data_IF_683285059985
#
_entry.id   IF_683285059985
#
_cell.length_a   1.000
_cell.length_b   1.000
_cell.length_c   1.000
_cell.angle_alpha   90.00
_cell.angle_beta   90.00
_cell.angle_gamma   90.00
#
_symmetry.space_group_name_H-M   'P 1'
#
loop_
_entity.id
_entity.type
_entity.pdbx_description
1 polymer ?
#
# COMPACT_ATOMS: atom_id res chain seq x y z
N UNK A 1 -32.08 -5.89 -13.57
CA UNK A 1 -30.71 -5.53 -14.59
C UNK A 1 -30.67 -4.11 -14.59
N UNK A 2 -30.02 -3.64 -13.36
CA UNK A 2 -29.05 -2.56 -12.96
C UNK A 2 -28.38 -2.07 -14.19
N UNK A 3 -28.48 -1.09 -15.00
CA UNK A 3 -27.51 -0.51 -15.63
C UNK A 3 -26.16 -0.08 -15.65
N UNK A 4 -25.28 -0.70 -15.84
CA UNK A 4 -24.00 -0.58 -15.63
C UNK A 4 -23.25 1.50 -15.88
N UNK A 5 -23.36 2.45 -15.49
CA UNK A 5 -23.47 3.20 -15.37
C UNK A 5 -21.84 3.69 -16.12
N UNK A 6 -22.14 3.96 -17.50
CA UNK A 6 -21.11 3.96 -18.38
C UNK A 6 -20.48 5.37 -18.60
N UNK A 7 -19.23 5.67 -18.81
CA UNK A 7 -18.36 6.74 -19.24
C UNK A 7 -19.19 7.74 -20.05
N UNK A 8 -19.60 9.20 -20.22
CA UNK A 8 -19.90 10.02 -21.33
C UNK A 8 -19.45 9.56 -22.67
N UNK A 9 -20.52 9.44 -23.72
CA UNK A 9 -20.02 9.30 -25.04
C UNK A 9 -19.53 7.95 -25.45
N UNK A 10 -19.44 7.59 -26.67
CA UNK A 10 -19.06 6.32 -27.27
C UNK A 10 -17.27 6.19 -27.43
N UNK A 11 -16.89 5.67 -26.18
CA UNK A 11 -15.57 5.39 -25.94
C UNK A 11 -15.24 4.20 -26.79
N UNK A 12 -14.40 3.96 -27.75
CA UNK A 12 -13.85 3.49 -28.69
C UNK A 12 -12.96 2.43 -27.87
N UNK A 13 -11.63 1.78 -28.58
CA UNK A 13 -11.12 0.85 -27.88
C UNK A 13 -10.07 2.03 -27.18
N UNK A 14 -9.55 1.32 -25.71
CA UNK A 14 -8.83 2.03 -25.08
C UNK A 14 -7.05 1.27 -24.54
N UNK A 15 -6.32 1.79 -25.08
CA UNK A 15 -4.78 1.13 -25.39
C UNK A 15 -4.14 1.39 -23.55
N UNK A 16 -3.49 0.45 -23.44
CA UNK A 16 -2.97 0.79 -22.09
C UNK A 16 -1.50 0.88 -22.11
N UNK A 17 -0.80 2.03 -22.22
CA UNK A 17 0.80 1.84 -22.20
C UNK A 17 1.67 1.41 -20.59
N UNK A 18 1.68 -0.14 -21.26
CA UNK A 18 2.61 -0.93 -19.78
C UNK A 18 1.39 -1.30 -18.69
N UNK A 19 0.26 -1.91 -19.16
CA UNK A 19 -0.90 -2.53 -19.00
C UNK A 19 -0.24 -3.50 -17.64
N UNK A 20 0.72 -3.79 -17.42
CA UNK A 20 1.10 -4.77 -16.11
C UNK A 20 1.69 -3.95 -14.93
N UNK A 21 1.48 -2.90 -15.14
CA UNK A 21 1.58 -1.84 -13.79
C UNK A 21 0.66 -2.39 -12.78
N UNK A 22 0.26 -2.70 -11.65
CA UNK A 22 -0.31 -2.93 -10.36
C UNK A 22 -1.63 -1.93 -10.58
N UNK A 23 -1.20 -0.67 -10.18
CA UNK A 23 -2.50 0.69 -10.47
C UNK A 23 -2.92 0.96 -12.07
N UNK A 24 -2.62 0.35 -13.37
CA UNK A 24 -2.54 0.13 -14.76
C UNK A 24 -3.49 -1.08 -14.68
N UNK A 25 -3.45 -2.20 -14.62
CA UNK A 25 -4.00 -3.24 -14.49
C UNK A 25 -5.81 -3.46 -13.85
N UNK A 26 -5.53 -2.54 -12.53
CA UNK A 26 -6.64 -2.48 -11.73
C UNK A 26 -7.77 -1.61 -12.65
N UNK A 27 -7.20 -0.61 -13.21
CA UNK A 27 -8.10 0.20 -13.94
C UNK A 27 -8.50 -0.77 -15.21
N UNK A 28 -7.54 -1.40 -16.00
CA UNK A 28 -8.11 -2.14 -17.12
C UNK A 28 -9.11 -3.13 -16.60
N UNK A 29 -9.10 -4.12 -16.04
CA UNK A 29 -10.06 -4.70 -15.34
C UNK A 29 -11.34 -4.03 -14.82
N UNK A 30 -11.28 -3.09 -14.61
CA UNK A 30 -12.62 -2.40 -13.72
C UNK A 30 -13.25 -1.70 -15.54
N UNK A 31 -12.82 -1.38 -16.60
CA UNK A 31 -13.03 -0.94 -18.02
C UNK A 31 -13.96 -2.15 -18.17
N UNK A 32 -12.96 -3.64 -18.17
CA UNK A 32 -13.56 -4.44 -19.57
C UNK A 32 -14.69 -5.17 -18.40
N UNK A 33 -14.67 -5.00 -16.96
CA UNK A 33 -16.01 -5.03 -17.30
C UNK A 33 -17.41 -5.05 -17.16
N UNK A 34 -16.90 -3.24 -16.99
CA UNK A 34 -18.07 -2.05 -17.47
C UNK A 34 -18.46 -2.39 -18.54
N UNK A 35 -17.73 -3.46 -19.51
CA UNK A 35 -18.35 -3.51 -21.26
C UNK A 35 -17.06 -2.75 -22.23
N UNK A 36 -15.91 -1.93 -22.06
CA UNK A 36 -15.26 -1.40 -22.93
C UNK A 36 -14.03 -2.48 -23.40
N UNK A 37 -13.95 -1.88 -24.72
CA UNK A 37 -12.91 -2.44 -25.26
C UNK A 37 -11.52 -2.13 -24.93
N UNK A 38 -11.21 -3.21 -24.31
CA UNK A 38 -9.41 -2.50 -23.44
C UNK A 38 -8.48 -3.58 -24.07
N UNK A 39 -6.79 -2.82 -24.90
CA UNK A 39 -5.99 -3.68 -24.95
C UNK A 39 -4.56 -2.84 -24.12
N UNK A 40 -3.76 -3.35 -24.27
CA UNK A 40 -2.78 -2.77 -24.17
C UNK A 40 -1.61 -3.13 -24.44
N UNK A 41 -0.36 -2.80 -24.00
CA UNK A 41 1.16 -2.97 -24.31
C UNK A 41 1.92 -3.15 -22.71
N UNK A 42 2.90 -4.45 -22.82
CA UNK A 42 4.05 -4.19 -21.76
C UNK A 42 5.55 -4.37 -22.60
N UNK A 43 6.83 -4.16 -21.29
CA UNK A 43 8.37 -4.22 -21.69
C UNK A 43 8.24 -5.99 -21.73
N UNK A 44 7.47 -6.58 -20.87
CA UNK A 44 7.78 -8.09 -20.89
C UNK A 44 6.37 -9.12 -20.48
N UNK A 45 6.18 -9.93 -20.62
CA UNK A 45 4.77 -11.34 -20.05
C UNK A 45 5.52 -10.83 -18.46
N UNK A 46 4.47 -10.77 -17.61
CA UNK A 46 4.35 -11.48 -16.69
C UNK A 46 3.37 -11.76 -15.58
N UNK A 47 2.62 -12.58 -14.46
CA UNK A 47 1.29 -12.81 -13.99
C UNK A 47 0.55 -12.11 -14.31
N UNK A 48 0.44 -10.75 -13.96
CA UNK A 48 -0.45 -9.81 -14.24
C UNK A 48 -0.92 -9.80 -16.11
N UNK A 49 -0.19 -9.51 -16.74
CA UNK A 49 -0.02 -9.32 -17.98
C UNK A 49 -0.93 -10.60 -18.47
N UNK A 50 -0.18 -12.09 -18.15
CA UNK A 50 -1.19 -13.39 -18.27
C UNK A 50 -2.11 -13.62 -18.20
N UNK A 51 -2.93 -12.86 -16.61
CA UNK A 51 -4.00 -13.09 -16.27
C UNK A 51 -5.05 -11.88 -17.16
N UNK A 52 -4.90 -10.96 -17.53
CA UNK A 52 -5.15 -9.77 -18.45
C UNK A 52 -5.57 -10.65 -19.80
N UNK A 53 -4.80 -10.87 -20.18
CA UNK A 53 -5.02 -12.17 -21.63
C UNK A 53 -5.53 -13.04 -21.22
N UNK A 54 -5.99 -13.66 -19.69
CA UNK A 54 -6.80 -14.88 -19.74
C UNK A 54 -7.97 -14.24 -19.86
N UNK A 55 -8.43 -13.02 -19.37
CA UNK A 55 -9.77 -12.44 -19.33
C UNK A 55 -10.41 -11.74 -20.69
N UNK A 56 -9.30 -12.03 -21.89
CA UNK A 56 -9.39 -11.63 -23.19
C UNK A 56 -9.40 -10.59 -23.81
N UNK A 57 -8.49 -9.51 -22.67
CA UNK A 57 -7.70 -8.77 -23.19
C UNK A 57 -6.58 -8.68 -23.87
N UNK A 58 -6.30 -8.55 -25.58
CA UNK A 58 -5.26 -8.30 -26.01
C UNK A 58 -4.05 -7.61 -25.41
N UNK A 59 -3.09 -7.99 -25.06
CA UNK A 59 -1.64 -7.92 -24.55
C UNK A 59 -0.55 -7.65 -25.33
N UNK A 60 -0.20 -7.04 -25.37
CA UNK A 60 1.13 -6.41 -26.35
C UNK A 60 2.65 -6.71 -25.72
N UNK A 61 3.50 -7.99 -25.88
CA UNK A 61 4.66 -7.57 -25.50
C UNK A 61 5.52 -6.88 -26.46
N UNK A 62 6.33 -6.20 -25.55
CA UNK A 62 7.20 -4.86 -26.24
C UNK A 62 6.21 -3.76 -26.64
N UNK A 63 6.45 -2.50 -26.46
CA UNK A 63 5.88 -1.32 -27.00
C UNK A 63 6.30 -0.64 -28.36
N UNK A 64 5.44 -0.55 -29.16
CA UNK A 64 5.69 -0.46 -30.58
C UNK A 64 4.22 0.23 -31.20
N UNK A 65 4.14 0.72 -31.82
CA UNK A 65 3.29 2.14 -32.62
C UNK A 65 2.49 1.33 -32.75
N UNK A 66 2.51 0.23 -33.67
CA UNK A 66 1.44 -0.30 -34.53
C UNK A 66 0.73 -1.32 -33.75
N UNK A 67 0.80 -1.42 -31.98
CA UNK A 67 -0.25 -1.70 -31.05
C UNK A 67 -1.09 -0.54 -30.55
N UNK A 68 -0.86 0.88 -31.15
CA UNK A 68 -2.26 1.19 -31.15
C UNK A 68 -2.98 1.16 -32.57
N UNK A 69 -3.06 -0.25 -33.58
CA UNK A 69 -3.82 -0.57 -34.07
C UNK A 69 -5.26 -0.50 -33.71
N UNK A 70 -7.15 0.36 -34.07
CA UNK A 70 -7.40 -0.08 -33.48
C UNK A 70 -8.26 0.72 -31.95
N UNK A 71 -7.03 1.63 -31.12
CA UNK A 71 -6.83 2.57 -30.22
C UNK A 71 -7.89 3.87 -30.81
N UNK A 72 -8.40 4.33 -29.89
CA UNK A 72 -8.72 5.96 -29.69
C UNK A 72 -8.53 6.87 -28.56
N UNK A 73 -8.28 5.58 -27.42
CA UNK A 73 -7.96 6.29 -25.94
C UNK A 73 -6.94 5.89 -25.70
N UNK A 74 -5.61 6.73 -25.52
CA UNK A 74 -4.11 5.77 -24.71
C UNK A 74 -3.77 6.37 -23.33
N UNK A 75 -4.04 5.19 -22.40
CA UNK A 75 -3.47 5.30 -21.03
C UNK A 75 -2.35 5.40 -20.81
N UNK A 76 -1.27 6.27 -19.87
CA UNK A 76 -0.08 5.98 -19.41
C UNK A 76 -0.26 6.58 -18.13
N UNK A 77 0.84 5.87 -17.07
CA UNK A 77 1.21 6.12 -16.27
C UNK A 77 2.37 7.46 -16.32
N UNK A 78 3.06 7.12 -14.54
CA UNK A 78 4.09 8.58 -14.98
C UNK A 78 5.41 7.85 -15.56
N UNK A 79 5.53 6.81 -15.17
CA UNK A 79 6.94 5.92 -15.90
C UNK A 79 6.90 6.02 -17.15
N UNK A 80 6.00 5.88 -18.02
CA UNK A 80 5.81 6.48 -19.77
C UNK A 80 6.33 7.72 -19.82
N UNK A 81 7.81 7.73 -20.92
CA UNK A 81 8.60 8.90 -20.83
C UNK A 81 8.66 9.30 -22.15
N UNK A 82 8.53 10.67 -22.52
CA UNK A 82 8.93 11.38 -23.73
C UNK A 82 9.51 10.53 -25.35
N UNK A 83 9.57 9.89 -25.74
CA UNK A 83 10.12 9.07 -26.64
C UNK A 83 9.92 7.48 -26.68
N UNK A 84 8.91 7.45 -25.98
CA UNK A 84 7.95 5.84 -26.13
C UNK A 84 7.12 6.11 -27.80
N UNK A 85 7.39 4.77 -28.17
CA UNK A 85 7.02 4.64 -29.33
C UNK A 85 5.26 4.56 -29.57
N UNK A 86 4.50 4.28 -28.27
CA UNK A 86 3.42 4.41 -28.70
C UNK A 86 2.44 5.49 -28.43
N UNK A 87 3.36 6.36 -27.13
CA UNK A 87 2.92 7.84 -26.71
C UNK A 87 3.18 8.81 -28.27
N UNK A 88 4.38 8.79 -28.68
CA UNK A 88 4.79 9.55 -29.97
C UNK A 88 3.48 9.41 -31.12
N UNK A 89 3.28 7.68 -31.04
CA UNK A 89 2.15 7.51 -32.29
C UNK A 89 0.94 8.41 -32.19
N UNK A 90 0.66 8.18 -31.04
CA UNK A 90 -0.57 8.24 -30.45
C UNK A 90 -0.64 9.77 -30.75
N UNK A 91 0.41 10.65 -30.43
CA UNK A 91 0.08 12.11 -30.50
C UNK A 91 0.19 12.36 -31.97
N UNK A 92 0.77 11.74 -32.56
CA UNK A 92 1.24 12.16 -34.26
C UNK A 92 -0.45 11.82 -35.20
N UNK A 93 -1.03 10.39 -34.31
CA UNK A 93 -2.85 10.41 -34.38
C UNK A 93 -3.78 11.26 -33.64
N UNK A 94 -2.70 12.20 -33.48
CA UNK A 94 -4.24 12.73 -32.24
C UNK A 94 -5.28 12.24 -31.55
N UNK A 95 -4.59 11.26 -30.85
CA UNK A 95 -5.68 10.43 -30.32
C UNK A 95 -5.42 10.81 -29.00
N UNK A 96 -6.34 11.05 -27.93
CA UNK A 96 -6.43 11.68 -26.84
C UNK A 96 -5.25 10.57 -25.80
N UNK A 97 -4.53 11.13 -24.88
CA UNK A 97 -3.49 10.86 -23.94
C UNK A 97 -3.76 11.05 -22.62
N UNK A 98 -4.55 10.00 -21.75
CA UNK A 98 -4.97 10.26 -20.77
C UNK A 98 -4.32 9.19 -19.78
N UNK A 99 -3.99 10.23 -18.15
CA UNK A 99 -2.87 10.04 -17.11
C UNK A 99 -3.88 8.94 -16.82
N UNK A 100 -3.04 7.68 -16.04
CA UNK A 100 -3.94 6.44 -15.26
C UNK A 100 -4.91 7.49 -14.19
N UNK A 101 -4.04 8.58 -13.40
CA UNK A 101 -4.83 8.86 -12.33
C UNK A 101 -6.54 9.95 -13.23
N UNK A 102 -6.57 10.34 -14.10
CA UNK A 102 -7.44 10.99 -14.49
C UNK A 102 -8.41 9.71 -15.06
N UNK A 103 -8.19 8.63 -15.87
CA UNK A 103 -8.81 7.69 -15.65
C UNK A 103 -9.78 7.05 -14.52
N UNK A 104 -8.74 7.02 -13.93
CA UNK A 104 -9.15 6.57 -12.07
C UNK A 104 -10.24 7.59 -11.86
N UNK A 105 -9.98 9.31 -12.55
CA UNK A 105 -11.27 9.90 -11.32
C UNK A 105 -12.48 9.37 -12.43
N UNK A 106 -11.97 9.48 -13.36
CA UNK A 106 -13.36 9.05 -14.45
C UNK A 106 -14.30 7.91 -13.61
N UNK A 107 -13.49 6.62 -13.84
CA UNK A 107 -14.15 5.60 -12.93
C UNK A 107 -15.14 5.84 -11.65
N UNK A 108 -14.51 6.70 -10.92
CA UNK A 108 -14.79 7.34 -9.39
C UNK A 108 -15.75 7.87 -9.45
N UNK A 109 -16.39 8.63 -10.42
CA UNK A 109 -17.17 9.77 -10.79
C UNK A 109 -19.02 8.52 -10.67
N UNK A 110 -18.54 7.27 -11.61
CA UNK A 110 -19.67 6.46 -11.62
C UNK A 110 -20.23 6.01 -10.39
N UNK A 111 -19.66 6.23 -9.01
CA UNK A 111 -19.89 5.59 -8.13
C UNK A 111 -19.60 6.81 -7.06
N UNK A 112 -20.36 6.21 -5.72
CA UNK A 112 -19.74 6.83 -4.49
C UNK A 112 -18.54 5.80 -4.26
N UNK A 113 -17.68 7.20 -3.90
CA UNK A 113 -16.20 6.13 -3.24
C UNK A 113 -15.61 6.89 -2.09
N UNK A 114 -14.03 5.81 -1.88
CA UNK A 114 -13.14 6.16 -0.65
C UNK A 114 -12.49 6.24 -1.26
N UNK A 115 -11.58 7.41 -1.05
CA UNK A 115 -10.10 7.32 -1.24
C UNK A 115 -9.26 7.64 -0.30
N UNK A 116 -8.03 6.59 0.09
CA UNK A 116 -7.55 6.37 0.84
C UNK A 116 -6.08 7.21 0.28
N UNK A 117 -5.67 8.19 1.22
CA UNK A 117 -4.48 8.78 1.25
C UNK A 117 -3.63 8.93 2.38
N UNK A 118 -2.37 8.99 1.91
CA UNK A 118 -1.31 9.39 3.37
C UNK A 118 -0.23 8.91 2.94
N UNK A 119 0.87 9.27 3.60
CA UNK A 119 2.45 8.95 3.01
C UNK A 119 2.42 7.13 3.27
N UNK A 120 2.03 6.68 4.84
CA UNK A 120 2.26 5.35 4.75
C UNK A 120 0.93 5.30 5.32
N UNK A 121 0.88 3.08 5.07
CA UNK A 121 -0.60 2.61 5.67
C UNK A 121 -1.81 2.63 4.86
N UNK A 122 -1.51 2.83 3.25
CA UNK A 122 -2.88 3.10 2.43
C UNK A 122 -3.10 2.17 2.23
N UNK A 123 -2.53 0.93 1.70
CA UNK A 123 -2.56 -0.38 0.62
C UNK A 123 -3.50 -1.11 1.87
N UNK A 124 -2.85 -0.87 2.95
CA UNK A 124 -3.43 -1.87 4.10
C UNK A 124 -4.85 -1.01 4.44
N UNK A 125 -5.16 0.26 4.69
CA UNK A 125 -6.01 0.51 5.00
C UNK A 125 -7.38 0.81 3.90
N UNK A 126 -7.15 1.13 2.69
CA UNK A 126 -7.61 0.60 1.85
C UNK A 126 -8.28 -1.09 1.04
N UNK A 127 -7.65 -2.00 1.98
CA UNK A 127 -8.17 -3.08 1.83
C UNK A 127 -8.78 -3.54 3.23
N UNK A 128 -8.54 -3.34 4.48
CA UNK A 128 -9.31 -3.05 5.37
C UNK A 128 -10.58 -1.95 5.05
N UNK A 129 -10.53 -1.24 5.10
CA UNK A 129 -11.62 -0.74 4.25
C UNK A 129 -12.82 -1.91 3.19
N UNK A 130 -12.06 -2.14 2.47
CA UNK A 130 -12.57 -3.16 1.27
C UNK A 130 -13.32 -4.26 1.88
N UNK A 131 -12.32 -5.01 3.22
CA UNK A 131 -13.05 -6.25 4.37
C UNK A 131 -13.93 -5.73 4.78
N UNK A 132 -14.00 -4.54 5.38
CA UNK A 132 -15.43 -3.80 6.02
C UNK A 132 -16.66 -4.20 5.10
N UNK A 133 -16.81 -3.44 4.18
CA UNK A 133 -17.93 -2.96 3.00
C UNK A 133 -18.33 -4.41 2.48
N UNK A 134 -17.24 -5.50 2.03
CA UNK A 134 -17.53 -6.34 1.92
C UNK A 134 -18.25 -7.25 2.62
N UNK A 135 -18.10 -7.49 4.18
CA UNK A 135 -18.39 -7.78 5.23
C UNK A 135 -19.73 -7.55 5.47
N UNK A 136 -19.90 -6.02 5.38
CA UNK A 136 -21.32 -5.65 5.19
C UNK A 136 -22.22 -5.83 4.46
N UNK A 137 -22.05 -6.34 3.05
CA UNK A 137 -22.67 -6.58 2.59
C UNK A 137 -22.90 -5.60 0.92
N UNK A 138 -21.91 -4.36 1.12
CA UNK A 138 -21.56 -3.42 0.26
C UNK A 138 -21.11 -3.89 -1.06
N UNK A 139 -20.74 -4.48 -1.20
CA UNK A 139 -20.03 -5.31 -2.86
C UNK A 139 -19.11 -4.24 -3.15
N UNK A 140 -18.22 -3.66 -2.53
CA UNK A 140 -17.35 -2.99 -3.31
C UNK A 140 -16.35 -3.03 -4.75
N UNK A 141 -16.90 -2.09 -5.75
CA UNK A 141 -15.23 -2.14 -6.39
C UNK A 141 -14.75 -1.59 -5.88
N UNK A 142 -13.15 -2.46 -5.91
CA UNK A 142 -11.36 -1.84 -5.01
C UNK A 142 -10.59 -2.04 -6.44
N UNK A 143 -9.96 -0.62 -5.92
CA UNK A 143 -8.80 -0.39 -6.84
C UNK A 143 -7.53 -0.22 -6.06
N UNK A 144 -6.12 -1.20 -5.83
CA UNK A 144 -5.31 -1.12 -4.61
C UNK A 144 -3.96 -1.01 -5.30
N UNK A 145 -2.83 -0.33 -4.26
CA UNK A 145 -1.87 -0.35 -4.84
C UNK A 145 -0.82 -1.38 -4.46
N UNK A 146 -1.61 -2.69 -3.61
CA UNK A 146 -1.19 -4.20 -3.57
C UNK A 146 -1.67 -4.86 -3.80
N UNK A 147 -1.44 -6.15 -3.77
CA UNK A 147 -2.41 -7.51 -4.27
C UNK A 147 -3.31 -7.90 -2.57
N UNK A 148 -4.60 -8.19 -2.53
CA UNK A 148 -5.31 -8.71 -1.82
C UNK A 148 -5.55 -10.06 -1.62
N UNK A 149 -4.93 -10.37 -0.42
CA UNK A 149 -5.18 -11.87 -0.88
C UNK A 149 -6.12 -12.64 -0.46
N UNK A 150 -7.16 -12.13 -0.23
CA UNK A 150 -8.92 -12.44 -0.17
C UNK A 150 -9.07 -12.22 -1.34
N UNK A 151 -8.61 -11.70 -2.59
CA UNK A 151 -9.13 -11.83 -3.94
C UNK A 151 -8.08 -11.94 -4.86
N UNK A 152 -6.51 -12.33 -4.57
CA UNK A 152 -5.70 -12.81 -5.22
C UNK A 152 -5.02 -11.97 -6.41
N UNK A 153 -5.44 -10.16 -6.47
CA UNK A 153 -5.37 -9.20 -7.27
C UNK A 153 -5.56 -8.18 -6.60
N UNK A 154 -4.97 -7.07 -7.20
CA UNK A 154 -5.10 -6.12 -6.99
C UNK A 154 -6.34 -5.00 -7.20
N UNK A 155 -7.23 -5.56 -7.95
CA UNK A 155 -8.60 -5.14 -8.14
C UNK A 155 -9.73 -6.09 -8.09
N UNK A 156 -10.44 -5.71 -7.64
CA UNK A 156 -12.15 -6.51 -7.45
C UNK A 156 -13.16 -5.43 -8.48
N UNK A 157 -13.98 -6.12 -8.94
CA UNK A 157 -15.10 -5.45 -9.43
C UNK A 157 -16.35 -5.72 -8.31
N UNK A 158 -17.22 -5.50 -7.93
CA UNK A 158 -18.47 -5.16 -7.30
C UNK A 158 -19.30 -4.52 -7.72
N UNK A 159 -20.73 -4.95 -7.36
CA UNK A 159 -21.72 -4.86 -8.34
C UNK A 159 -22.54 -3.85 -7.06
N UNK A 160 -22.03 -3.26 -6.08
CA UNK A 160 -22.32 -2.55 -5.06
C UNK A 160 -22.18 -0.72 -5.59
N UNK A 161 -22.49 0.11 -5.29
CA UNK A 161 -22.70 1.50 -5.75
C UNK A 161 -21.33 2.50 -4.51
N UNK A 162 -20.54 1.77 -4.04
CA UNK A 162 -18.80 1.82 -3.22
C UNK A 162 -18.43 1.25 -4.41
N UNK A 163 -17.16 2.09 -4.72
CA UNK A 163 -16.01 2.33 -4.34
C UNK A 163 -14.86 2.57 -3.93
N UNK A 164 -13.48 1.95 -3.85
CA UNK A 164 -12.66 2.13 -2.74
C UNK A 164 -11.66 1.85 -3.17
N UNK A 165 -10.68 2.89 -3.48
CA UNK A 165 -9.55 3.09 -4.29
C UNK A 165 -8.39 3.70 -3.35
N UNK A 166 -7.22 3.14 -3.61
CA UNK A 166 -6.18 4.08 -3.07
C UNK A 166 -5.28 5.39 -4.08
N UNK A 167 -5.18 6.44 -2.81
CA UNK A 167 -4.82 7.76 -3.55
C UNK A 167 -3.19 7.93 -3.35
N UNK A 168 -2.70 7.68 -4.44
CA UNK A 168 -1.53 7.81 -4.44
C UNK A 168 -0.61 9.30 -4.69
N UNK A 169 0.02 9.64 -3.45
CA UNK A 169 0.60 11.17 -3.49
C UNK A 169 1.84 11.60 -4.00
N UNK A 170 2.51 10.57 -4.60
CA UNK A 170 3.73 10.28 -5.28
C UNK A 170 4.13 11.59 -6.20
N UNK A 171 3.28 11.75 -7.54
CA UNK A 171 3.11 12.76 -8.53
C UNK A 171 2.14 13.68 -8.62
N UNK A 172 1.32 14.26 -6.66
CA UNK A 172 0.60 14.76 -6.97
C UNK A 172 -1.15 14.71 -7.60
N UNK A 173 -0.81 14.08 -8.15
CA UNK A 173 -2.43 13.31 -9.54
C UNK A 173 -3.45 12.70 -8.64
N UNK A 174 -3.17 12.50 -6.98
CA UNK A 174 -4.11 12.08 -6.14
C UNK A 174 -5.34 13.37 -5.94
N UNK A 175 -4.70 14.53 -6.58
CA UNK A 175 -5.53 15.88 -6.30
C UNK A 175 -6.70 15.87 -6.98
N UNK A 176 -6.48 15.21 -8.41
CA UNK A 176 -7.49 15.29 -9.70
C UNK A 176 -8.55 13.85 -8.76
N UNK A 177 -8.33 13.22 -7.80
CA UNK A 177 -9.64 12.22 -7.58
C UNK A 177 -10.51 12.86 -6.87
N UNK A 178 -11.63 12.41 -7.61
CA UNK A 178 -13.34 12.95 -6.96
C UNK A 178 -13.50 12.56 -5.93
N UNK A 179 -13.00 12.18 -4.00
CA UNK A 179 -13.20 11.68 -3.37
C UNK A 179 -14.50 11.63 -2.43
N UNK A 180 -15.91 10.97 -2.08
CA UNK A 180 -16.95 11.05 -1.73
C UNK A 180 -16.42 11.12 -0.19
N UNK A 181 -15.05 10.04 0.24
CA UNK A 181 -14.93 9.85 1.61
C UNK A 181 -13.43 10.04 1.42
N UNK A 182 -12.67 10.65 2.39
CA UNK A 182 -11.14 11.26 1.91
C UNK A 182 -9.99 10.62 3.55
N UNK A 183 -9.79 9.42 3.17
CA UNK A 183 -9.44 9.20 4.31
C UNK A 183 -7.64 9.78 3.87
N UNK A 184 -6.75 10.34 5.20
CA UNK A 184 -5.57 10.53 5.55
C UNK A 184 -5.05 10.00 7.15
N UNK A 185 -4.36 9.03 6.59
CA UNK A 185 -3.56 7.99 7.56
C UNK A 185 -2.45 8.38 8.56
N UNK A 186 -1.22 9.45 7.20
CA UNK A 186 -0.39 10.29 8.16
C UNK A 186 0.21 11.10 6.69
N UNK A 187 1.19 11.86 7.01
CA UNK A 187 1.70 13.07 6.18
C UNK A 187 3.32 12.99 7.21
N UNK A 188 3.85 12.03 6.29
CA UNK A 188 5.67 12.29 6.53
C UNK A 188 6.28 12.70 5.04
N UNK A 189 7.04 13.15 5.13
CA UNK A 189 8.04 13.98 3.97
C UNK A 189 8.47 13.16 3.24
N UNK A 190 8.19 12.49 2.02
CA UNK A 190 8.68 11.68 1.03
C UNK A 190 8.01 12.27 0.14
N UNK A 191 8.55 11.50 -1.02
CA UNK A 191 8.46 12.08 -2.56
C UNK A 191 9.13 13.79 -2.91
N UNK A 192 9.65 14.13 -1.88
CA UNK A 192 10.39 15.83 -2.18
C UNK A 192 10.77 15.84 -3.24
N UNK A 193 11.03 14.84 -4.27
CA UNK A 193 11.73 15.40 -5.90
C UNK A 193 10.37 15.87 -6.19
N UNK A 194 9.30 15.11 -6.46
CA UNK A 194 7.95 16.24 -6.86
C UNK A 194 7.25 17.17 -5.85
N UNK A 195 7.24 17.09 -4.88
CA UNK A 195 6.76 18.61 -3.69
C UNK A 195 8.20 19.40 -3.65
N UNK A 196 9.05 19.35 -3.71
CA UNK A 196 9.67 20.63 -3.75
C UNK A 196 9.94 20.91 -1.72
N UNK A 197 8.63 21.12 -1.16
CA UNK A 197 9.03 21.23 0.14
C UNK A 197 7.66 20.93 0.86
N UNK A 198 8.26 20.62 2.37
CA UNK A 198 6.69 20.14 3.03
C UNK A 198 5.95 21.16 3.04
N UNK A 199 5.85 22.10 2.81
CA UNK A 199 4.41 23.41 2.99
C UNK A 199 3.82 22.50 1.65
N UNK A 200 4.48 22.57 0.30
CA UNK A 200 3.75 21.92 -1.16
C UNK A 200 3.01 20.67 -0.30
N UNK A 201 3.73 19.31 -0.32
CA UNK A 201 3.01 18.57 0.43
C UNK A 201 1.57 18.91 1.04
N UNK A 202 1.95 19.19 2.28
CA UNK A 202 0.85 19.74 3.18
C UNK A 202 -0.12 20.13 2.43
N UNK A 203 0.14 21.16 1.80
CA UNK A 203 -1.29 21.76 0.94
C UNK A 203 -1.80 20.92 -0.39
N UNK A 204 -0.85 20.33 -0.87
CA UNK A 204 -1.65 18.93 -1.40
C UNK A 204 -2.76 18.44 -0.83
N UNK A 205 -2.35 17.60 -0.05
CA UNK A 205 -3.65 16.70 1.58
C UNK A 205 -4.65 17.87 1.70
N UNK A 206 -4.40 18.78 2.01
CA UNK A 206 -5.03 19.91 2.21
C UNK A 206 -6.17 20.06 1.07
N UNK A 207 -5.53 20.28 -0.42
CA UNK A 207 -6.38 20.74 -1.39
C UNK A 207 -7.30 19.21 -1.98
N UNK A 208 -6.88 18.11 -1.47
CA UNK A 208 -7.13 17.08 -1.56
C UNK A 208 -8.53 16.62 -0.70
N UNK A 209 -8.39 16.66 0.66
CA UNK A 209 -9.73 16.64 1.30
C UNK A 209 -10.68 17.60 1.53
N UNK A 210 -10.32 18.92 1.03
CA UNK A 210 -10.85 20.08 0.99
C UNK A 210 -12.19 20.13 -0.59
N UNK A 211 -11.30 19.10 -1.08
CA UNK A 211 -12.49 18.86 -2.98
C UNK A 211 -13.76 18.22 -2.54
N UNK A 212 -13.65 17.36 -1.02
CA UNK A 212 -14.94 16.54 -1.14
C UNK A 212 -15.93 17.05 -1.10
N UNK A 213 -17.38 16.82 -1.34
CA UNK A 213 -18.83 17.42 -1.92
C UNK A 213 -19.47 17.66 0.09
N UNK A 214 -20.12 18.99 -0.30
CA UNK A 214 -20.74 18.98 1.57
C UNK A 214 -21.34 18.14 2.01
N UNK A 215 -21.49 16.91 1.17
CA UNK A 215 -22.23 15.82 2.02
C UNK A 215 -21.22 14.55 2.37
N UNK A 216 -19.93 14.93 1.81
CA UNK A 216 -18.61 13.42 1.91
C UNK A 216 -18.05 13.94 3.10
N UNK A 217 -17.23 13.01 3.29
CA UNK A 217 -16.55 13.17 4.88
C UNK A 217 -14.50 12.59 4.73
N UNK A 218 -14.54 13.77 5.65
CA UNK A 218 -12.95 13.19 5.81
C UNK A 218 -12.52 12.60 7.20
N UNK A 219 -11.74 11.62 6.93
CA UNK A 219 -11.33 10.59 8.27
C UNK A 219 -10.02 10.82 8.47
N UNK A 220 -9.58 11.53 9.24
CA UNK A 220 -8.21 12.05 9.46
C UNK A 220 -7.79 11.26 10.69
N UNK A 221 -6.42 10.51 10.46
CA UNK A 221 -5.55 10.06 11.67
C UNK A 221 -4.91 11.39 12.51
N UNK A 222 -5.59 11.84 13.98
CA UNK A 222 -4.83 12.71 14.46
C UNK A 222 -3.63 12.46 15.30
N UNK A 223 -3.28 10.99 15.65
CA UNK A 223 -2.38 11.05 16.33
C UNK A 223 -0.85 11.05 15.57
N UNK A 224 -1.11 11.23 14.49
CA UNK A 224 0.16 12.24 13.29
C UNK A 224 -0.55 13.91 13.28
N UNK A 225 0.63 14.21 13.52
CA UNK A 225 0.75 16.01 14.15
C UNK A 225 0.45 16.50 12.61
N UNK A 226 0.73 16.53 11.71
CA UNK A 226 0.65 16.77 10.41
C UNK A 226 -1.06 17.22 9.93
N UNK A 227 -1.32 15.83 10.12
CA UNK A 227 -2.75 15.67 10.09
C UNK A 227 -3.88 16.05 11.30
N UNK A 228 -3.11 16.64 11.98
CA UNK A 228 -3.77 17.09 12.77
C UNK A 228 -3.59 18.67 12.68
N UNK A 229 -2.64 19.08 12.26
CA UNK A 229 -2.61 20.55 11.87
C UNK A 229 -3.77 20.40 10.51
N UNK A 230 -3.92 19.78 9.48
CA UNK A 230 -4.65 19.56 8.64
C UNK A 230 -6.20 19.52 9.01
N UNK A 231 -6.40 19.00 9.91
CA UNK A 231 -7.36 18.82 10.71
C UNK A 231 -7.94 20.46 11.27
N UNK A 232 -7.43 21.02 11.77
CA UNK A 232 -6.95 22.50 12.01
C UNK A 232 -7.83 23.47 11.03
N UNK A 233 -7.39 23.04 10.02
CA UNK A 233 -7.86 24.04 8.70
C UNK A 233 -9.22 23.85 7.68
N UNK A 234 -9.75 22.43 8.30
CA UNK A 234 -10.84 22.12 7.32
C UNK A 234 -12.40 22.51 8.34
N UNK A 235 -12.45 24.09 8.13
CA UNK A 235 -13.72 24.34 8.37
C UNK A 235 -14.95 24.16 7.79
N UNK A 236 -14.44 23.43 7.04
CA UNK A 236 -16.06 23.81 5.46
C UNK A 236 -16.21 22.37 5.18
N UNK A 237 -15.38 21.20 5.87
CA UNK A 237 -16.36 20.15 5.81
C UNK A 237 -16.09 18.89 6.92
N UNK A 238 -17.20 18.03 7.23
CA UNK A 238 -17.37 17.07 7.80
C UNK A 238 -15.92 16.32 7.94
N UNK A 239 -15.72 16.25 9.33
CA UNK A 239 -14.21 15.45 9.82
C UNK A 239 -14.60 14.38 10.56
N UNK A 240 -14.13 13.25 10.77
CA UNK A 240 -14.34 12.60 11.95
C UNK A 240 -12.95 12.04 12.02
N UNK A 241 -12.55 11.96 13.40
CA UNK A 241 -11.23 11.69 13.67
C UNK A 241 -10.54 10.85 14.37
N UNK A 242 -9.93 9.61 14.24
CA UNK A 242 -9.04 8.60 14.80
C UNK A 242 -7.78 8.46 14.73
N UNK A 243 -7.83 7.49 15.77
CA UNK A 243 -6.36 7.39 16.77
C UNK A 243 -6.52 7.07 17.77
N UNK A 244 -5.07 6.82 18.68
CA UNK A 244 -4.90 6.46 20.29
C UNK A 244 -4.78 7.73 21.19
N UNK A 245 -5.47 9.02 20.98
CA UNK A 245 -5.36 9.92 21.48
C UNK A 245 -6.83 9.91 22.02
N UNK A 246 -6.49 10.74 23.16
CA UNK A 246 -7.87 11.15 23.44
C UNK A 246 -8.81 11.96 23.00
N UNK A 247 -8.71 12.78 22.44
CA UNK A 247 -9.27 13.68 21.67
C UNK A 247 -10.46 13.02 20.42
N UNK A 248 -9.87 11.74 19.63
CA UNK A 248 -10.32 11.18 18.50
C UNK A 248 -11.96 10.54 18.81
N UNK A 249 -12.04 10.74 17.44
CA UNK A 249 -14.05 10.46 17.56
C UNK A 249 -13.77 8.94 17.80
N UNK A 250 -12.93 7.89 16.96
CA UNK A 250 -12.94 7.15 17.04
C UNK A 250 -11.30 6.41 17.29
N UNK A 251 -11.40 5.60 18.47
CA UNK A 251 -10.28 5.69 19.30
C UNK A 251 -10.07 4.43 19.73
N UNK A 252 -8.64 3.40 19.68
CA UNK A 252 -8.62 2.35 20.43
C UNK A 252 -7.95 2.23 22.37
N UNK A 253 -8.32 1.49 22.87
CA UNK A 253 -8.26 1.72 23.66
C UNK A 253 -7.99 -0.39 24.59
N UNK A 254 -7.42 -0.52 25.50
CA UNK A 254 -7.30 -1.79 26.11
C UNK A 254 -6.48 -2.70 25.16
N UNK A 255 -5.25 -1.89 24.63
CA UNK A 255 -4.21 -2.68 23.62
C UNK A 255 -3.85 -3.99 24.07
N UNK A 256 -3.58 -5.00 23.24
CA UNK A 256 -3.21 -6.59 23.91
C UNK A 256 -2.67 -7.01 22.72
N UNK A 257 -1.07 -7.74 22.37
CA UNK A 257 -0.86 -8.69 21.69
C UNK A 257 -0.51 -10.24 21.77
N UNK A 258 -1.41 -11.00 21.38
CA UNK A 258 -0.70 -12.21 21.22
C UNK A 258 -0.77 -13.09 20.23
N UNK A 259 0.04 -14.02 19.97
CA UNK A 259 0.67 -14.53 19.03
C UNK A 259 0.35 -14.05 17.47
N UNK A 260 1.09 -12.46 17.41
CA UNK A 260 0.58 -11.88 16.29
C UNK A 260 -0.80 -11.68 16.03
N UNK A 261 -1.71 -11.44 16.90
CA UNK A 261 -3.27 -10.68 16.85
C UNK A 261 -3.03 -9.67 17.76
N UNK A 262 -3.83 -8.81 17.16
CA UNK A 262 -3.98 -7.29 18.27
C UNK A 262 -5.65 -7.36 18.90
N UNK A 263 -5.60 -7.11 19.50
CA UNK A 263 -7.06 -7.46 20.37
C UNK A 263 -7.04 -6.00 21.10
N UNK A 264 -7.79 -5.36 20.67
CA UNK A 264 -8.45 -3.65 21.50
C UNK A 264 -10.28 -3.66 21.96
N UNK A 265 -10.31 -2.27 21.97
CA UNK A 265 -11.81 -1.82 22.18
C UNK A 265 -11.65 -0.03 21.56
N UNK A 266 -12.68 -0.52 20.73
CA UNK A 266 -12.88 1.04 19.98
C UNK A 266 -13.74 2.00 20.59
N UNK A 267 -13.51 3.14 21.10
CA UNK A 267 -14.30 3.99 22.14
C UNK A 267 -15.09 4.64 20.30
N UNK A 268 -16.18 4.90 20.39
CA UNK A 268 -17.19 5.63 19.48
C UNK A 268 -17.69 6.77 20.02
N UNK A 269 -17.21 7.93 20.43
CA UNK A 269 -17.53 9.00 20.97
C UNK A 269 -18.43 9.63 20.58
N UNK A 270 -19.04 9.97 19.26
CA UNK A 270 -20.17 10.62 18.98
C UNK A 270 -21.56 10.02 19.33
N UNK A 271 -21.10 8.58 19.47
CA UNK A 271 -22.32 7.24 19.96
C UNK A 271 -22.02 7.43 21.31
N UNK A 272 -21.29 7.73 22.13
CA UNK A 272 -21.13 7.02 23.71
C UNK A 272 -21.07 5.68 23.54
N UNK A 273 -20.69 5.17 22.68
CA UNK A 273 -20.75 3.28 23.10
C UNK A 273 -19.17 3.14 23.18
N UNK A 274 -18.79 1.69 22.84
CA UNK A 274 -17.87 0.97 23.06
C UNK A 274 -18.06 -0.01 22.00
N UNK A 275 -16.92 -0.76 21.40
CA UNK A 275 -17.30 -1.96 20.75
C UNK A 275 -15.98 -2.74 21.38
N UNK A 276 -16.50 -3.96 22.10
CA UNK A 276 -14.89 -4.27 22.91
C UNK A 276 -15.26 -5.57 22.31
N UNK A 277 -13.80 -6.11 22.66
CA UNK A 277 -13.53 -7.36 21.91
C UNK A 277 -13.13 -7.30 20.92
N UNK A 278 -12.98 -6.14 19.81
CA UNK A 278 -12.41 -6.07 18.77
C UNK A 278 -10.80 -7.17 18.67
N UNK A 279 -10.46 -7.84 17.77
CA UNK A 279 -9.40 -8.07 17.39
C UNK A 279 -8.94 -8.20 16.03
N UNK A 280 -7.69 -8.28 15.81
CA UNK A 280 -6.94 -7.88 14.36
C UNK A 280 -5.79 -8.94 14.21
N UNK A 281 -6.10 -10.47 13.08
CA UNK A 281 -5.05 -10.93 12.75
C UNK A 281 -3.70 -9.99 12.05
N UNK A 282 -3.17 -9.06 12.85
CA UNK A 282 -2.19 -8.18 11.94
C UNK A 282 -1.78 -7.68 13.41
N UNK A 283 0.03 -7.70 13.86
CA UNK A 283 -0.03 -7.26 15.08
C UNK A 283 0.80 -5.61 14.63
N UNK A 284 0.91 -4.87 15.84
CA UNK A 284 1.41 -3.57 15.30
C UNK A 284 0.00 -2.34 15.76
N UNK A 285 0.94 -1.53 16.40
CA UNK A 285 -0.22 -0.01 16.60
C UNK A 285 -0.59 0.38 15.25
N UNK A 286 0.25 0.54 14.23
CA UNK A 286 0.25 1.21 13.08
C UNK A 286 -1.34 0.14 12.23
N UNK A 287 -1.33 -1.13 12.22
CA UNK A 287 -2.54 -1.75 11.66
C UNK A 287 -3.82 -1.70 12.36
N UNK A 288 -3.36 -1.27 13.78
CA UNK A 288 -4.95 -1.20 14.31
C UNK A 288 -5.52 0.41 13.88
N UNK A 289 -4.42 1.65 13.99
CA UNK A 289 -4.76 2.71 13.45
C UNK A 289 -5.84 2.95 12.28
N UNK A 290 -4.56 1.77 11.39
CA UNK A 290 -5.48 1.53 9.97
C UNK A 290 -6.89 1.31 9.62
N UNK A 291 -7.07 0.42 10.90
CA UNK A 291 -8.17 -0.32 10.77
C UNK A 291 -8.87 0.71 11.90
N UNK A 292 -8.82 1.47 12.34
CA UNK A 292 -9.79 2.75 12.84
C UNK A 292 -10.42 3.78 11.94
N UNK A 293 -9.62 3.66 10.77
CA UNK A 293 -9.89 4.52 9.60
C UNK A 293 -10.82 3.89 9.04
N UNK A 294 -10.55 2.21 8.80
CA UNK A 294 -11.88 1.50 8.07
C UNK A 294 -13.39 1.81 9.05
N UNK A 295 -12.94 1.33 10.46
CA UNK A 295 -14.65 1.59 11.10
C UNK A 295 -14.60 2.46 10.87
N UNK A 296 -13.94 3.83 10.38
CA UNK A 296 -14.78 5.33 10.61
C UNK A 296 -15.66 5.14 9.12
N UNK A 297 -14.92 4.77 8.24
CA UNK A 297 -15.97 4.51 7.03
C UNK A 297 -17.31 3.54 7.62
N UNK A 298 -17.01 2.82 7.86
CA UNK A 298 -17.93 1.67 8.08
C UNK A 298 -19.01 1.92 8.96
N UNK A 299 -18.42 2.95 10.00
CA UNK A 299 -19.81 3.29 11.22
C UNK A 299 -20.53 4.33 10.33
N UNK A 300 -19.96 4.96 9.06
CA UNK A 300 -20.53 6.17 8.53
C UNK A 300 -21.49 5.78 7.51
N UNK A 301 -21.43 4.33 7.19
CA UNK A 301 -22.27 4.14 6.11
C UNK A 301 -23.31 2.88 6.55
N UNK A 302 -23.25 2.83 7.92
CA UNK A 302 -24.24 2.42 9.15
C UNK A 302 -23.95 0.81 9.45
N UNK A 303 -22.71 0.11 9.31
CA UNK A 303 -22.60 -1.21 9.19
C UNK A 303 -22.48 -1.00 11.20
N UNK A 304 -23.04 -2.53 11.67
CA UNK A 304 -23.24 -2.74 12.63
C UNK A 304 -21.99 -2.66 13.31
N UNK A 305 -22.23 -2.44 14.89
CA UNK A 305 -20.98 -2.88 15.80
C UNK A 305 -20.21 -4.15 15.69
N UNK A 306 -21.66 -4.96 16.09
CA UNK A 306 -20.88 -6.49 15.76
C UNK A 306 -20.28 -7.23 14.74
N UNK A 307 -20.92 -6.14 13.34
CA UNK A 307 -20.84 -6.38 12.00
C UNK A 307 -19.13 -6.20 11.93
N UNK A 308 -18.53 -4.97 12.41
CA UNK A 308 -17.65 -4.48 12.18
C UNK A 308 -16.02 -5.49 13.02
N UNK A 309 -16.48 -5.68 14.49
CA UNK A 309 -15.89 -6.43 15.51
C UNK A 309 -15.58 -7.95 14.27
N UNK A 310 -16.57 -8.46 14.50
CA UNK A 310 -16.69 -9.69 13.14
C UNK A 310 -15.78 -9.75 11.77
N UNK A 311 -16.09 -8.77 11.46
CA UNK A 311 -14.99 -8.18 10.22
C UNK A 311 -13.53 -8.41 10.29
N UNK A 312 -13.34 -7.46 11.47
CA UNK A 312 -12.02 -7.29 12.03
C UNK A 312 -11.32 -8.83 12.14
N UNK A 313 -12.09 -9.62 13.04
CA UNK A 313 -11.62 -10.58 13.35
C UNK A 313 -11.34 -11.86 11.99
N UNK A 314 -11.76 -11.42 11.20
CA UNK A 314 -11.69 -12.08 9.91
C UNK A 314 -11.11 -11.68 8.69
N UNK A 315 -10.06 -10.62 9.02
CA UNK A 315 -9.20 -10.06 8.02
C UNK A 315 -8.65 -10.71 7.40
N UNK A 316 -8.13 -11.12 6.29
CA UNK A 316 -7.16 -12.01 5.77
C UNK A 316 -5.74 -11.51 5.63
N UNK A 317 -5.44 -10.02 5.98
CA UNK A 317 -4.03 -9.39 5.79
C UNK A 317 -3.93 -8.85 4.14
N UNK A 318 -2.53 -8.21 3.99
CA UNK A 318 -2.81 -7.45 2.34
C UNK A 318 -1.19 -8.62 2.77
N UNK A 319 -0.93 -8.76 0.85
CA UNK A 319 0.81 -9.79 0.70
C UNK A 319 1.72 -8.67 1.14
N UNK A 320 2.56 -9.27 1.60
CA UNK A 320 3.85 -8.17 1.73
C UNK A 320 3.57 -7.32 2.82
N UNK A 321 2.70 -7.31 3.82
CA UNK A 321 2.21 -6.35 4.67
C UNK A 321 2.11 -7.44 6.27
N UNK A 322 3.38 -7.60 6.68
CA UNK A 322 3.70 -8.34 8.09
C UNK A 322 3.01 -9.74 7.70
N UNK A 323 3.68 -10.39 6.45
CA UNK A 323 2.62 -11.52 6.10
C UNK A 323 3.59 -12.75 6.16
N UNK A 324 3.09 -13.80 7.35
CA UNK A 324 3.86 -14.82 7.78
C UNK A 324 3.69 -16.23 6.18
N UNK A 325 5.06 -15.69 5.80
CA UNK A 325 5.57 -16.85 4.39
C UNK A 325 5.98 -18.18 5.04
N UNK A 326 5.75 -18.43 5.89
CA UNK A 326 6.44 -20.07 6.76
C UNK A 326 6.74 -20.29 7.88
N UNK A 327 7.26 -21.53 8.33
CA UNK A 327 7.93 -21.75 9.40
C UNK A 327 9.16 -22.59 9.11
N UNK A 328 10.14 -22.63 9.81
CA UNK A 328 11.19 -23.72 9.50
C UNK A 328 11.70 -24.00 11.39
N UNK A 329 11.65 -24.94 12.14
CA UNK A 329 12.96 -25.49 12.80
C UNK A 329 12.50 -24.74 14.35
N UNK A 330 10.84 -23.95 14.46
CA UNK A 330 10.37 -22.94 15.45
C UNK A 330 10.72 -21.25 15.17
N UNK A 331 11.41 -21.56 14.10
CA UNK A 331 11.80 -19.55 13.54
C UNK A 331 10.74 -19.39 12.52
N UNK A 332 10.05 -18.65 12.68
CA UNK A 332 8.86 -17.56 12.03
C UNK A 332 9.39 -17.11 10.88
N UNK A 333 8.85 -17.06 9.54
CA UNK A 333 9.52 -15.68 8.47
C UNK A 333 8.83 -15.27 8.21
N UNK A 334 8.93 -13.52 8.37
CA UNK A 334 7.72 -12.91 7.64
C UNK A 334 8.36 -11.69 6.57
N UNK A 335 7.45 -11.52 5.47
CA UNK A 335 7.24 -10.51 4.42
C UNK A 335 7.07 -9.51 4.37
N UNK A 336 7.44 -8.43 4.12
CA UNK A 336 7.00 -7.12 4.71
C UNK A 336 8.05 -6.22 3.43
N UNK A 337 6.97 -5.02 2.95
CA UNK A 337 6.90 -4.28 1.74
C UNK A 337 7.77 -3.21 2.94
N UNK A 338 7.88 -2.85 3.65
CA UNK A 338 8.41 -2.01 4.32
C UNK A 338 9.59 -0.92 4.28
N UNK A 339 10.05 -0.02 3.37
CA UNK A 339 10.78 -0.04 2.91
C UNK A 339 11.52 1.77 3.20
N UNK A 340 11.15 2.10 3.83
CA UNK A 340 11.35 3.82 4.79
C UNK A 340 11.51 3.01 5.72
N UNK A 341 12.46 4.20 6.56
CA UNK A 341 12.69 3.83 7.78
C UNK A 341 11.01 3.71 9.17
N UNK A 342 10.68 5.10 8.98
CA UNK A 342 9.16 4.77 9.21
C UNK A 342 8.37 3.41 9.62
N UNK A 343 8.55 2.96 8.05
CA UNK A 343 7.63 1.42 8.20
C UNK A 343 8.67 0.64 8.89
N UNK A 344 10.16 0.19 8.62
CA UNK A 344 10.57 -0.82 9.20
C UNK A 344 10.69 -0.34 10.49
N UNK A 345 10.41 0.55 11.24
CA UNK A 345 10.41 0.90 12.78
C UNK A 345 9.10 -0.36 12.99
N UNK A 346 8.23 0.60 12.82
CA UNK A 346 6.72 0.33 12.57
C UNK A 346 6.66 -1.63 12.63
N UNK A 347 7.53 -2.04 11.41
CA UNK A 347 7.21 -3.20 11.36
C UNK A 347 8.09 -4.24 12.08
N UNK A 348 9.19 -3.47 12.55
CA UNK A 348 10.04 -4.47 13.69
C UNK A 348 9.68 -4.74 15.44
N UNK A 349 8.67 -3.30 15.58
CA UNK A 349 8.11 -3.00 16.86
C UNK A 349 7.08 -4.24 16.65
N UNK A 350 6.29 -4.29 16.10
CA UNK A 350 5.24 -5.24 15.35
C UNK A 350 5.91 -6.62 15.78
N UNK A 351 6.51 -7.19 14.83
CA UNK A 351 7.60 -8.04 15.54
C UNK A 351 7.81 -8.51 16.57
N UNK A 352 8.10 -7.56 17.41
CA UNK A 352 8.76 -7.78 18.65
C UNK A 352 7.57 -8.26 19.32
N UNK A 353 5.96 -7.81 19.05
CA UNK A 353 4.99 -8.10 19.76
C UNK A 353 4.83 -9.29 19.76
N UNK A 354 5.11 -9.70 18.35
CA UNK A 354 4.39 -10.95 18.28
C UNK A 354 5.66 -11.94 17.99
N UNK A 355 6.78 -11.82 18.93
CA UNK A 355 7.44 -12.59 19.11
C UNK A 355 7.99 -13.00 20.67
N UNK A 356 8.37 -13.75 21.57
CA UNK A 356 9.08 -13.86 22.86
C UNK A 356 10.57 -13.43 22.69
N UNK A 357 10.83 -14.65 21.62
CA UNK A 357 11.85 -14.81 20.66
C UNK A 357 12.86 -13.35 20.40
N UNK A 358 14.03 -13.79 19.98
CA UNK A 358 15.21 -12.64 19.17
C UNK A 358 14.02 -12.17 17.69
N UNK A 359 14.59 -11.12 17.16
CA UNK A 359 14.04 -9.98 16.62
C UNK A 359 15.49 -10.00 15.08
N UNK A 360 15.35 -11.10 14.22
CA UNK A 360 16.12 -10.74 13.27
C UNK A 360 15.80 -9.96 11.62
N UNK A 361 15.94 -8.69 11.05
CA UNK A 361 15.83 -8.04 10.34
C UNK A 361 17.00 -8.36 9.51
N UNK A 362 15.81 -8.49 8.01
CA UNK A 362 16.98 -8.43 6.87
C UNK A 362 16.52 -7.61 5.96
N UNK A 363 17.09 -6.87 5.70
CA UNK A 363 16.63 -5.27 4.59
C UNK A 363 17.17 -5.10 3.81
N UNK A 364 16.40 -4.91 2.14
CA UNK A 364 17.18 -5.00 1.13
C UNK A 364 16.65 -3.23 0.81
N UNK A 365 17.93 -2.03 0.69
CA UNK A 365 17.71 -1.11 0.79
C UNK A 365 16.74 -0.70 -0.45
N UNK A 366 15.83 0.48 -0.87
CA UNK A 366 15.16 0.20 -2.24
C UNK A 366 15.44 1.68 -2.84
N UNK A 367 16.17 1.38 -3.56
CA UNK A 367 16.60 3.18 -3.89
C UNK A 367 17.72 3.82 -3.80
N UNK A 368 19.06 4.59 -4.40
CA UNK A 368 20.28 4.74 -3.49
C UNK A 368 19.88 6.57 -3.00
N UNK A 369 18.85 7.40 -3.76
CA UNK A 369 18.49 8.22 -3.51
C UNK A 369 18.04 8.36 -2.87
N UNK A 370 16.60 7.50 -1.88
CA UNK A 370 16.16 7.55 -0.41
C UNK A 370 17.22 6.80 0.77
N UNK A 371 18.05 5.97 0.19
CA UNK A 371 19.33 5.46 1.29
C UNK A 371 19.88 6.99 1.33
N UNK A 372 20.27 7.57 0.41
CA UNK A 372 21.54 8.41 0.30
C UNK A 372 20.37 9.99 1.06
N UNK A 373 19.19 10.16 1.28
CA UNK A 373 18.02 11.35 1.87
C UNK A 373 17.77 11.21 3.14
N UNK A 374 17.65 9.48 3.80
CA UNK A 374 17.43 9.32 4.82
C UNK A 374 18.53 8.48 5.44
N UNK A 375 20.06 8.39 5.36
CA UNK A 375 20.40 7.79 6.11
C UNK A 375 20.64 7.57 7.38
N UNK A 376 20.71 9.05 8.19
CA UNK A 376 20.38 8.95 9.63
C UNK A 376 19.33 8.03 10.35
N UNK A 377 18.29 8.23 9.58
CA UNK A 377 16.63 8.02 9.57
C UNK A 377 17.34 6.38 9.38
N UNK A 378 17.76 5.77 8.75
CA UNK A 378 18.32 4.26 8.36
C UNK A 378 18.98 3.76 9.67
N UNK A 379 19.66 4.19 9.92
CA UNK A 379 20.52 4.03 10.92
C UNK A 379 20.41 3.41 12.93
N UNK A 380 18.83 4.49 12.36
CA UNK A 380 18.23 4.13 13.93
C UNK A 380 17.04 3.84 13.85
N UNK A 381 16.41 3.31 12.66
CA UNK A 381 15.53 2.70 12.69
C UNK A 381 14.80 0.59 13.16
N UNK A 382 16.19 0.66 13.41
CA UNK A 382 16.10 -1.10 13.56
C UNK A 382 16.37 -1.39 14.61
N UNK A 383 16.38 -0.73 15.72
CA UNK A 383 16.42 -0.67 17.03
C UNK A 383 15.69 -1.65 17.76
N UNK A 384 14.34 -2.08 17.63
CA UNK A 384 13.92 -3.54 17.81
C UNK A 384 14.22 -4.72 17.44
N UNK A 385 15.04 -4.55 16.41
CA UNK A 385 16.39 -5.76 15.79
C UNK A 385 17.06 -6.40 16.65
N UNK A 386 17.55 -7.56 17.32
CA UNK A 386 18.57 -8.01 17.82
C UNK A 386 19.54 -8.78 17.12
N UNK A 387 19.37 -8.79 15.36
CA UNK A 387 20.42 -9.32 14.68
C UNK A 387 19.74 -8.30 13.35
N UNK A 388 20.54 -7.35 12.49
CA UNK A 388 20.13 -6.63 11.50
C UNK A 388 21.35 -7.46 10.06
N UNK A 389 20.42 -7.74 9.01
CA UNK A 389 21.53 -8.13 7.87
C UNK A 389 20.62 -7.15 6.68
N UNK A 390 21.98 -6.62 5.86
CA UNK A 390 21.70 -5.18 4.93
C UNK A 390 22.18 -6.43 3.82
N UNK A 391 21.46 -6.29 2.73
CA UNK A 391 21.49 -7.17 1.66
C UNK A 391 21.81 -5.68 0.73
N UNK A 392 22.74 -6.12 -0.57
CA UNK A 392 23.21 -4.99 -1.90
C UNK A 392 21.71 -3.80 -2.06
N UNK A 393 21.47 -2.93 -2.58
CA UNK A 393 20.64 -2.05 -2.76
C UNK A 393 20.45 -2.33 -4.06
N UNK A 394 19.20 -2.36 -3.86
CA UNK A 394 18.00 -2.12 -5.28
C UNK A 394 17.83 -1.19 -5.86
N UNK A 395 18.91 -0.95 -7.05
CA UNK A 395 18.97 0.15 -7.11
C UNK A 395 17.64 0.82 -8.24
N UNK A 396 16.60 -0.08 -8.72
CA UNK A 396 15.44 0.31 -10.02
C UNK A 396 15.67 1.50 -10.72
N UNK A 397 16.79 1.38 -11.19
CA UNK A 397 17.42 1.84 -12.05
C UNK A 397 17.94 3.35 -12.17
N UNK A 398 18.65 3.56 -10.95
CA UNK A 398 19.02 4.49 -10.61
C UNK A 398 21.13 4.37 -10.19
N UNK A 399 21.60 4.99 -11.11
CA UNK A 399 23.12 4.32 -10.67
C UNK A 399 23.13 5.17 -9.17
N UNK A 400 24.29 3.70 -8.55
CA UNK A 400 25.05 4.29 -7.03
C UNK A 400 25.50 5.70 -6.59
N UNK A 401 25.33 5.76 -5.38
CA UNK A 401 25.30 6.99 -5.12
C UNK A 401 26.66 6.97 -3.87
N UNK A 402 27.76 7.56 -4.11
CA UNK A 402 28.49 7.39 -2.92
C UNK A 402 27.75 7.75 -1.42
N UNK A 403 28.71 7.04 -0.48
CA UNK A 403 28.01 6.76 1.04
C UNK A 403 26.70 6.55 1.01
N UNK A 404 26.03 5.78 -0.03
CA UNK A 404 24.96 5.10 0.11
C UNK A 404 24.57 3.72 -0.30
N UNK A 405 25.75 2.98 0.21
CA UNK A 405 25.95 1.30 -0.49
C UNK A 405 25.34 0.76 1.23
N UNK A 406 24.96 -0.68 0.90
CA UNK A 406 25.17 -1.42 1.60
C UNK A 406 26.20 -1.35 2.71
N UNK A 407 27.35 -1.42 2.30
CA UNK A 407 28.21 -1.27 3.34
C UNK A 407 28.47 0.00 4.21
N UNK A 408 28.03 0.86 3.96
CA UNK A 408 28.02 2.51 4.30
C UNK A 408 26.97 2.05 5.60
N UNK A 409 26.03 1.68 5.36
CA UNK A 409 24.64 1.49 6.19
C UNK A 409 24.62 0.63 7.28
N UNK A 410 25.77 -0.53 6.87
CA UNK A 410 26.28 -1.56 7.82
C UNK A 410 26.87 -0.76 8.92
N UNK A 411 28.31 0.62 8.32
CA UNK A 411 29.02 0.67 9.44
C UNK A 411 28.29 1.99 9.78
N UNK A 412 26.94 2.59 9.07
CA UNK A 412 26.24 3.44 9.96
C UNK A 412 25.51 3.23 11.22
N UNK A 413 24.76 1.64 11.18
CA UNK A 413 24.31 1.22 12.09
C UNK A 413 25.13 0.71 13.06
N UNK A 414 26.34 0.14 13.44
CA UNK A 414 27.21 0.40 13.98
C UNK A 414 27.97 1.37 14.65
N UNK A 415 28.08 2.19 14.00
CA UNK A 415 28.19 3.90 14.72
C UNK A 415 27.22 4.17 15.68
N UNK A 416 26.08 3.92 15.22
CA UNK A 416 24.88 4.36 15.78
C UNK A 416 24.56 4.05 17.19
N UNK A 417 25.53 2.43 17.49
CA UNK A 417 25.43 1.88 18.20
C UNK A 417 24.65 0.28 18.26
N UNK A 418 24.24 0.25 17.15
CA UNK A 418 23.92 -1.24 16.94
C UNK A 418 24.86 -2.30 16.89
N UNK A 419 24.12 -3.08 18.02
CA UNK A 419 25.02 -4.57 18.35
C UNK A 419 25.97 -5.50 17.58
N UNK A 420 24.66 -6.08 16.51
CA UNK A 420 25.22 -6.68 15.40
C UNK A 420 24.36 -6.48 14.19
N UNK A 421 24.85 -5.95 13.48
CA UNK A 421 24.73 -5.64 12.07
C UNK A 421 25.82 -5.43 11.33
N UNK A 422 24.96 -6.38 9.91
CA UNK A 422 26.07 -7.55 8.69
C UNK A 422 25.52 -6.95 7.59
N UNK A 423 26.62 -7.53 6.88
CA UNK A 423 26.32 -7.52 5.26
C UNK A 423 26.32 -8.63 4.84
N UNK A 424 25.23 -9.03 3.76
CA UNK A 424 24.73 -10.36 3.77
C UNK A 424 24.77 -10.32 1.85
N UNK A 425 25.14 -11.12 0.92
CA UNK A 425 25.39 -10.89 -0.63
C UNK A 425 24.07 -11.66 -1.25
N UNK A 426 23.37 -13.01 -0.76
CA UNK A 426 21.97 -13.31 -1.26
C UNK A 426 21.66 -14.24 -0.31
N UNK A 427 20.74 -15.22 -0.86
CA UNK A 427 19.60 -16.07 -0.45
C UNK A 427 20.90 -17.15 0.38
N UNK A 428 22.22 -17.39 -0.23
CA UNK A 428 23.27 -18.53 0.79
C UNK A 428 23.25 -18.02 2.04
N UNK A 429 23.88 -16.65 1.91
CA UNK A 429 24.22 -16.17 3.61
C UNK A 429 22.83 -16.20 4.06
N UNK A 430 22.09 -15.63 4.01
CA UNK A 430 20.73 -15.46 4.44
C UNK A 430 20.38 -16.81 5.48
N UNK A 431 20.25 -17.78 4.73
CA UNK A 431 20.23 -19.01 5.26
C UNK A 431 21.44 -19.25 5.99
N UNK A 432 22.71 -19.47 5.99
CA UNK A 432 24.04 -19.54 6.97
C UNK A 432 23.54 -18.77 7.86
N UNK A 433 23.36 -17.71 7.89
CA UNK A 433 22.77 -16.34 8.97
C UNK A 433 21.91 -17.19 10.00
N UNK A 434 20.77 -17.72 9.64
CA UNK A 434 19.45 -18.31 10.40
C UNK A 434 19.66 -19.38 10.77
N UNK A 435 20.24 -20.27 10.01
CA UNK A 435 21.10 -21.57 10.64
C UNK A 435 22.41 -21.18 11.97
N UNK A 436 22.90 -20.46 12.14
CA UNK A 436 24.04 -20.23 12.91
C UNK A 436 23.61 -19.32 14.01
N UNK A 437 22.29 -18.54 13.86
CA UNK A 437 21.87 -17.29 14.67
C UNK A 437 20.45 -17.89 14.95
N UNK A 438 19.44 -18.18 14.67
CA UNK A 438 18.08 -18.64 15.01
C UNK A 438 17.64 -19.44 15.99
N UNK A 439 16.74 -19.56 17.01
CA UNK A 439 16.56 -19.99 17.73
C UNK A 439 15.19 -20.46 17.61
N UNK A 440 14.63 -21.63 17.89
CA UNK A 440 13.10 -21.98 18.07
C UNK A 440 12.57 -20.41 18.53
N UNK A 441 11.07 -19.93 18.36
CA UNK A 441 10.54 -18.79 19.05
C UNK A 441 11.17 -17.47 18.64
N UNK A 442 12.44 -17.44 17.85
CA UNK A 442 12.89 -16.05 16.77
C UNK A 442 11.57 -16.02 15.74
N UNK A 443 11.76 -14.56 15.38
CA UNK A 443 11.73 -14.01 14.01
C UNK A 443 12.51 -13.52 12.85
N UNK A 444 12.29 -13.91 11.96
CA UNK A 444 13.21 -13.23 10.74
C UNK A 444 12.21 -12.34 9.95
N UNK A 445 12.52 -11.23 9.62
CA UNK A 445 11.34 -10.03 9.35
C UNK A 445 12.35 -9.72 7.92
N UNK A 446 12.11 -10.02 6.83
CA UNK A 446 12.50 -9.36 5.91
C UNK A 446 11.48 -8.45 5.09
N UNK A 447 12.26 -7.17 5.16
CA UNK A 447 11.72 -6.07 4.73
C UNK A 447 12.56 -5.58 3.25
N UNK A 448 11.66 -4.71 2.53
CA UNK A 448 11.51 -3.62 1.19
C UNK A 448 11.14 -4.08 0.03
N UNK A 449 10.88 -3.59 -0.72
CA UNK A 449 10.24 -3.00 -1.94
C UNK A 449 10.77 -3.97 -3.06
N UNK A 450 12.41 -4.31 -3.05
CA UNK A 450 12.83 -5.43 -3.83
C UNK A 450 12.40 -6.87 -3.91
N UNK A 451 13.59 -7.44 -4.29
CA UNK A 451 13.95 -9.06 -4.68
C UNK A 451 13.61 -9.94 -3.11
N UNK A 452 14.02 -8.65 -2.02
CA UNK A 452 13.92 -9.85 -0.75
C UNK A 452 12.94 -10.37 -0.50
N UNK A 453 11.83 -10.70 -1.49
CA UNK A 453 10.81 -10.89 -0.81
C UNK A 453 10.24 -12.36 -1.66
N UNK A 454 11.66 -12.55 -2.64
CA UNK A 454 12.31 -13.86 -3.20
C UNK A 454 12.79 -14.88 -2.28
N UNK A 455 13.66 -13.97 -1.22
CA UNK A 455 14.76 -14.96 -0.34
C UNK A 455 13.30 -14.97 0.80
N UNK A 456 12.40 -14.20 1.37
CA UNK A 456 11.73 -14.58 2.39
C UNK A 456 10.89 -15.86 2.29
N UNK A 457 10.34 -16.26 0.99
CA UNK A 457 9.40 -16.89 0.15
C UNK A 457 10.28 -18.34 0.22
N UNK A 458 11.41 -18.10 -0.05
CA UNK A 458 12.48 -19.21 -0.26
C UNK A 458 12.97 -20.09 1.36
N UNK A 459 12.90 -19.13 1.92
CA UNK A 459 13.46 -19.50 3.50
C UNK A 459 13.23 -20.66 3.80
N UNK A 460 11.72 -20.69 4.26
CA UNK A 460 11.63 -21.96 5.03
C UNK A 460 12.19 -23.10 4.61
N UNK A 461 11.55 -23.21 3.13
CA UNK A 461 11.97 -24.58 2.36
C UNK A 461 13.34 -24.53 2.11
N UNK A 462 13.92 -23.95 2.11
CA UNK A 462 15.72 -24.17 2.49
C UNK A 462 16.18 -24.79 4.00
N UNK A 463 15.42 -23.97 4.69
CA UNK A 463 15.84 -24.36 6.53
C UNK A 463 15.76 -26.03 6.49
N UNK A 464 14.45 -26.22 6.12
CA UNK A 464 13.75 -27.50 6.31
C UNK A 464 14.31 -28.94 5.69
N UNK A 465 15.18 -28.33 4.40
CA UNK A 465 16.42 -29.44 3.77
C UNK A 465 17.56 -29.50 4.77
N UNK A 466 17.93 -30.99 4.98
CA UNK A 466 19.37 -30.97 6.35
C UNK A 466 20.00 -30.20 5.05
N UNK A 467 21.65 -30.39 5.64
CA UNK A 467 22.71 -29.69 5.27
C UNK A 467 23.31 -31.23 4.90
#
# INVERSE_FOLDING_TARGET
MTSVTKLPGDVGAIHFVGIGGIGMSGIAEVLLDHGYTVQGSDVKSTPITERLAGMGVPVFVGQKAKNLTGAEVVVISSAIKPGNPELDEARRRGLPVVRRAEMLAELMRLKSNVAVAGTHGKTTTTTMVAALLDAGRFDPTVINGGIIHAYGSNARVGQGEWMVVEADESDGTFNRLPATIAIVTNIDPEHMEHWGTEENLHRGFYDFVSKIPFYGLAVCCTDDPDVQALVAKLTDRRVVTYGFNAQADIRAINLRYDKGIAHFDIVLRAEDKVIEGCSLPMPGDHNIANALGAVAVARHLGMSRAGIRDALANFGGVNRRFTRVGEAGGVTVIDDYGHHPTEIAAVLRAARQASEGRVIAVHQPHRYTRLHHHFDDFCACFNEADVVAIAEVYAAGEDPIEGATRDDLVAGLIRAGHRDARAIHDEDDLEKLVREHAEPGDIVVCLGAGTISGWANNLPGRLQRKA
#
